data_IF_690907899741
#
_entry.id   IF_690907899741
#
_cell.length_a   1.000
_cell.length_b   1.000
_cell.length_c   1.000
_cell.angle_alpha   90.00
_cell.angle_beta   90.00
_cell.angle_gamma   90.00
#
_symmetry.space_group_name_H-M   'P 1'
#
loop_
_entity.id
_entity.type
_entity.pdbx_description
1 polymer ?
#
# COMPACT_ATOMS: atom_id res chain seq x y z
N UNK A 1 62.37 -10.61 15.73
CA UNK A 1 61.77 -9.63 15.07
C UNK A 1 60.80 -8.71 16.10
N UNK A 2 61.51 -7.48 15.92
CA UNK A 2 61.46 -6.60 16.98
C UNK A 2 59.64 -6.18 17.51
N UNK A 3 59.48 -6.20 18.46
CA UNK A 3 57.72 -5.89 19.58
C UNK A 3 57.38 -4.59 18.45
N UNK A 4 58.55 -3.69 18.13
CA UNK A 4 58.25 -2.35 17.44
C UNK A 4 57.58 -2.46 16.41
N UNK A 5 57.66 -3.77 15.38
CA UNK A 5 57.46 -4.05 13.79
C UNK A 5 55.68 -4.36 14.03
N UNK A 6 55.28 -5.14 14.99
CA UNK A 6 54.04 -5.53 15.57
C UNK A 6 52.98 -4.84 15.58
N UNK A 7 53.85 -3.18 16.97
CA UNK A 7 52.87 -2.28 17.60
C UNK A 7 52.66 -1.39 16.14
N UNK A 8 53.46 -0.83 15.15
CA UNK A 8 52.92 -0.57 13.80
C UNK A 8 52.07 -0.90 12.70
N UNK A 9 52.24 -2.28 12.97
CA UNK A 9 51.50 -3.13 11.96
C UNK A 9 49.80 -3.03 12.52
N UNK A 10 49.73 -2.85 14.05
CA UNK A 10 48.56 -3.19 14.86
C UNK A 10 48.03 -1.71 14.45
N UNK A 11 48.67 -0.78 14.55
CA UNK A 11 48.18 0.65 14.27
C UNK A 11 47.70 1.01 13.33
N UNK A 12 48.38 0.32 12.12
CA UNK A 12 47.87 0.45 10.82
C UNK A 12 46.95 -0.12 10.62
N UNK A 13 46.25 -1.01 11.09
CA UNK A 13 44.91 -1.32 11.11
C UNK A 13 43.40 -0.83 11.62
N UNK A 14 43.80 0.00 12.08
CA UNK A 14 42.71 0.95 12.33
C UNK A 14 42.43 2.17 11.88
N UNK A 15 42.93 2.18 10.66
CA UNK A 15 42.59 2.94 10.04
C UNK A 15 41.65 2.35 8.94
N UNK A 16 40.33 1.95 9.29
CA UNK A 16 39.18 0.97 9.42
C UNK A 16 38.65 1.57 8.55
N UNK A 17 37.52 1.59 7.22
CA UNK A 17 36.61 2.35 6.25
C UNK A 17 35.65 3.23 6.97
N UNK A 18 36.13 4.56 6.90
CA UNK A 18 35.29 5.41 7.30
C UNK A 18 33.38 5.04 5.55
N UNK A 19 33.49 4.44 5.73
CA UNK A 19 32.07 4.03 4.60
C UNK A 19 31.47 5.61 4.79
N UNK A 20 31.74 7.04 3.86
CA UNK A 20 30.79 7.41 3.74
C UNK A 20 29.73 7.50 3.06
N UNK A 21 28.44 6.60 4.01
CA UNK A 21 27.21 6.89 4.11
C UNK A 21 26.89 8.19 3.65
N UNK A 22 26.86 8.82 2.29
CA UNK A 22 26.05 10.31 2.27
C UNK A 22 24.87 9.59 3.08
N UNK A 23 24.83 10.56 4.12
CA UNK A 23 23.30 11.04 4.55
C UNK A 23 22.48 10.59 3.72
N UNK A 24 21.49 9.48 3.42
CA UNK A 24 20.63 9.71 2.45
C UNK A 24 19.66 10.80 3.28
N UNK A 25 18.80 11.59 2.19
CA UNK A 25 17.75 13.04 2.23
C UNK A 25 16.99 11.84 3.46
N UNK A 26 16.82 12.18 4.85
CA UNK A 26 15.81 11.61 5.75
C UNK A 26 14.26 12.27 5.26
N UNK A 27 13.60 10.78 4.93
CA UNK A 27 12.27 12.02 4.82
C UNK A 27 11.78 12.87 5.83
N UNK A 28 11.25 13.63 5.20
CA UNK A 28 10.46 15.64 6.15
C UNK A 28 9.38 14.45 7.33
N UNK A 29 9.45 13.32 7.73
CA UNK A 29 9.13 12.65 8.52
C UNK A 29 9.28 11.24 8.68
N UNK A 30 8.79 10.44 10.06
CA UNK A 30 10.13 9.43 10.16
C UNK A 30 9.52 8.29 9.71
N UNK A 31 8.83 7.68 9.36
CA UNK A 31 7.75 7.07 7.88
C UNK A 31 6.61 7.18 7.44
N UNK A 32 6.82 6.60 6.11
CA UNK A 32 5.51 6.55 5.31
C UNK A 32 4.83 5.06 5.84
N UNK A 33 3.54 5.54 5.35
CA UNK A 33 2.38 4.70 5.46
C UNK A 33 1.94 3.73 4.33
N UNK A 34 1.83 2.44 4.69
CA UNK A 34 1.25 1.55 3.42
C UNK A 34 0.07 0.84 3.75
N UNK A 35 -1.11 1.12 3.26
CA UNK A 35 -2.26 0.69 3.64
C UNK A 35 -2.95 0.06 2.43
N UNK A 36 -3.90 -0.38 2.73
CA UNK A 36 -4.56 -1.64 1.99
C UNK A 36 -6.11 -1.35 2.40
N UNK A 37 -7.30 -1.67 1.30
CA UNK A 37 -8.53 -1.59 1.54
C UNK A 37 -9.57 -2.20 0.56
N UNK A 38 -10.71 -2.70 0.80
CA UNK A 38 -11.52 -3.41 -0.12
C UNK A 38 -12.99 -2.22 -0.17
N UNK A 39 -13.37 -2.42 -1.42
CA UNK A 39 -14.81 -1.85 -1.83
C UNK A 39 -15.57 -2.33 -0.08
N UNK A 40 -16.84 -1.83 0.14
CA UNK A 40 -17.86 -2.11 1.25
C UNK A 40 -18.49 -3.78 0.22
N UNK A 41 -18.29 -4.51 1.79
CA UNK A 41 -19.07 -5.70 0.98
C UNK A 41 -18.04 -6.33 -0.11
N UNK A 42 -17.06 -6.18 -0.53
CA UNK A 42 -15.94 -6.39 -1.28
C UNK A 42 -14.64 -7.50 -0.57
N UNK A 43 -14.60 -8.65 0.17
CA UNK A 43 -13.83 -9.34 0.90
C UNK A 43 -12.90 -10.00 -0.05
N UNK A 44 -11.94 -9.29 0.71
CA UNK A 44 -10.59 -10.27 0.00
C UNK A 44 -9.67 -10.42 0.81
N UNK A 45 -8.76 -11.06 0.34
CA UNK A 45 -7.45 -11.70 1.39
C UNK A 45 -6.26 -10.80 0.46
N UNK A 46 -5.02 -10.58 0.95
CA UNK A 46 -4.03 -10.31 0.47
C UNK A 46 -3.17 -11.07 0.88
N UNK A 47 -2.56 -11.50 -0.01
CA UNK A 47 -1.22 -12.57 -0.33
C UNK A 47 -0.38 -12.16 0.16
N UNK A 48 0.50 -10.90 -0.82
CA UNK A 48 1.52 -10.45 -0.44
C UNK A 48 1.43 -8.53 -0.93
N UNK A 49 2.17 -8.04 -0.22
CA UNK A 49 2.84 -6.93 -0.96
C UNK A 49 4.11 -6.80 -0.58
N UNK A 50 4.79 -6.94 -2.24
CA UNK A 50 6.48 -6.61 -1.69
C UNK A 50 6.65 -4.80 -2.33
N UNK A 51 7.20 -4.53 -1.35
CA UNK A 51 8.01 -2.99 -2.16
C UNK A 51 9.59 -3.17 -2.60
N UNK A 52 9.67 -2.10 -3.20
CA UNK A 52 11.09 -1.92 -3.78
C UNK A 52 11.48 0.13 -3.29
N UNK A 53 11.79 0.54 -2.77
CA UNK A 53 11.93 2.03 -2.40
C UNK A 53 13.59 3.00 -3.37
N UNK A 54 12.84 3.98 -3.23
CA UNK A 54 13.99 4.39 -4.50
C UNK A 54 15.48 4.47 -4.11
N UNK A 55 15.62 4.02 -3.11
CA UNK A 55 17.20 3.36 -3.00
C UNK A 55 17.81 2.11 -3.08
N UNK A 56 16.88 1.36 -4.09
CA UNK A 56 17.20 -0.14 -4.19
C UNK A 56 16.89 -1.15 -3.13
N UNK A 57 16.16 -0.61 -2.17
CA UNK A 57 16.19 -1.64 -0.79
C UNK A 57 14.77 -2.71 -1.12
N UNK A 58 14.96 -3.74 -1.44
CA UNK A 58 13.96 -4.54 -1.09
C UNK A 58 13.07 -5.27 -0.13
N UNK A 59 11.32 -4.77 -0.02
CA UNK A 59 11.09 -5.46 1.32
C UNK A 59 10.09 -6.42 0.83
N UNK A 60 10.46 -7.70 0.94
CA UNK A 60 8.99 -8.08 0.79
C UNK A 60 8.69 -8.68 1.68
N UNK A 61 7.23 -9.09 1.64
CA UNK A 61 5.82 -9.50 2.48
C UNK A 61 5.74 -7.88 3.66
N UNK A 62 5.81 -6.73 2.70
CA UNK A 62 5.50 -5.70 3.34
C UNK A 62 4.31 -6.15 4.27
N UNK A 63 3.11 -6.02 3.53
CA UNK A 63 1.70 -6.62 3.98
C UNK A 63 1.49 -7.67 3.62
N UNK A 64 0.23 -8.20 4.13
CA UNK A 64 -0.38 -9.63 4.06
C UNK A 64 -2.07 -9.69 5.02
N UNK A 65 -2.73 -10.54 4.80
CA UNK A 65 -3.98 -10.70 5.00
C UNK A 65 -4.98 -9.85 5.20
N UNK A 66 -6.16 -10.18 5.95
CA UNK A 66 -7.06 -9.01 5.63
C UNK A 66 -7.07 -7.79 5.83
N UNK A 67 -7.93 -7.14 4.47
CA UNK A 67 -7.84 -5.48 4.65
C UNK A 67 -8.79 -5.31 4.87
N UNK A 68 -8.32 -3.57 5.53
CA UNK A 68 -9.91 -2.24 5.62
C UNK A 68 -10.76 -2.64 4.80
N UNK A 69 -12.33 -2.96 5.20
CA UNK A 69 -13.76 -2.63 4.59
C UNK A 69 -14.83 -2.69 5.18
N UNK A 70 -15.29 -1.85 4.56
CA UNK A 70 -16.79 -1.03 5.54
C UNK A 70 -17.95 -2.67 5.00
N UNK A 71 -18.29 -3.39 5.99
CA UNK A 71 -19.58 -4.03 5.71
C UNK A 71 -20.47 -3.57 7.40
N UNK A 72 -21.04 -2.59 7.55
CA UNK A 72 -22.46 -2.52 8.64
C UNK A 72 -23.46 -3.55 7.70
N UNK A 73 -24.25 -3.89 9.23
CA UNK A 73 -24.76 -5.06 8.93
C UNK A 73 -26.38 -4.93 8.61
N UNK A 74 -26.34 -3.37 8.87
CA UNK A 74 -27.71 -2.82 7.53
C UNK A 74 -27.71 -3.16 6.35
N UNK A 75 -26.91 -3.39 5.53
CA UNK A 75 -26.27 -3.50 4.34
C UNK A 75 -27.03 -2.11 3.61
N UNK A 76 -27.05 -1.08 4.21
CA UNK A 76 -26.96 0.50 3.81
C UNK A 76 -26.36 0.91 3.26
N UNK A 77 -24.44 0.55 3.63
CA UNK A 77 -23.76 0.94 2.50
C UNK A 77 -23.66 0.71 1.30
N UNK A 78 -22.83 1.37 0.22
CA UNK A 78 -22.95 0.83 -1.00
C UNK A 78 -21.54 0.49 -1.33
N UNK A 79 -21.36 -1.08 -2.23
CA UNK A 79 -20.02 -1.84 -3.06
C UNK A 79 -19.93 -1.01 -3.82
N UNK A 80 -20.86 -0.27 -4.94
CA UNK A 80 -20.41 0.51 -6.08
C UNK A 80 -19.43 1.62 -5.79
N UNK A 81 -18.34 1.61 -6.47
CA UNK A 81 -17.46 2.53 -6.60
C UNK A 81 -16.64 2.58 -5.38
N UNK A 82 -15.85 3.66 -5.24
CA UNK A 82 -14.84 3.45 -3.53
C UNK A 82 -15.51 4.47 -2.74
N UNK A 83 -15.42 3.99 -1.71
CA UNK A 83 -16.20 5.13 -0.60
C UNK A 83 -15.35 6.71 -0.97
N UNK A 84 -16.55 7.65 -0.65
CA UNK A 84 -15.89 8.78 -0.98
C UNK A 84 -15.14 9.44 -0.11
N UNK A 85 -15.12 9.06 0.78
CA UNK A 85 -13.65 9.55 1.98
C UNK A 85 -12.69 8.50 2.17
N UNK A 86 -11.91 7.88 0.86
CA UNK A 86 -10.69 6.89 1.12
C UNK A 86 -9.70 7.29 2.48
N UNK A 87 -9.98 6.16 3.26
CA UNK A 87 -8.79 6.44 4.46
C UNK A 87 -7.63 5.62 4.35
N UNK A 88 -6.82 6.00 5.02
CA UNK A 88 -5.20 4.87 4.97
C UNK A 88 -5.41 3.68 4.69
N UNK A 89 -6.52 2.66 4.95
CA UNK A 89 -6.83 1.74 4.86
C UNK A 89 -6.23 1.01 6.14
N UNK A 90 -5.98 -0.59 6.26
CA UNK A 90 -4.70 -1.21 7.14
C UNK A 90 -3.42 -1.89 6.56
N UNK A 91 -2.99 -1.36 7.29
CA UNK A 91 -1.42 -1.38 7.22
C UNK A 91 -0.25 -1.13 8.27
N UNK A 92 0.81 -0.55 7.89
CA UNK A 92 1.95 -0.07 8.66
C UNK A 92 2.52 0.46 8.38
N UNK A 93 3.37 1.40 9.20
CA UNK A 93 4.35 2.63 8.92
C UNK A 93 5.58 1.34 7.98
N UNK A 94 6.45 2.03 7.39
CA UNK A 94 7.62 1.61 6.78
C UNK A 94 8.77 2.24 6.95
N UNK A 95 8.80 2.14 8.44
CA UNK A 95 9.78 3.09 8.55
C UNK A 95 11.48 3.06 8.36
N UNK A 96 12.01 3.81 8.30
CA UNK A 96 13.61 3.63 7.81
C UNK A 96 13.87 3.47 6.15
N UNK A 97 12.77 3.41 5.44
CA UNK A 97 12.54 2.77 3.91
C UNK A 97 12.38 4.09 3.21
N UNK A 98 13.23 4.74 1.90
CA UNK A 98 12.98 5.79 1.14
C UNK A 98 11.50 5.57 0.65
N UNK A 99 10.89 6.75 -0.10
CA UNK A 99 9.74 6.41 -0.70
C UNK A 99 9.67 5.48 -1.64
N UNK A 100 8.29 4.79 -1.85
CA UNK A 100 8.71 3.55 -3.20
C UNK A 100 8.43 4.05 -4.23
N UNK A 101 8.88 3.08 -5.09
CA UNK A 101 9.64 2.73 -6.48
C UNK A 101 8.70 1.87 -6.97
N UNK A 102 8.46 0.50 -6.58
CA UNK A 102 7.47 -0.32 -7.21
C UNK A 102 7.09 -1.04 -6.24
N UNK A 103 6.22 -1.54 -6.51
CA UNK A 103 5.32 -2.10 -5.59
C UNK A 103 4.61 -3.22 -6.50
N UNK A 104 5.01 -4.56 -5.73
CA UNK A 104 4.02 -5.68 -6.14
C UNK A 104 3.21 -6.60 -5.28
N UNK A 105 1.40 -6.75 -5.63
CA UNK A 105 1.04 -6.88 -4.91
C UNK A 105 0.22 -8.46 -5.66
N UNK A 106 -0.51 -9.49 -4.95
CA UNK A 106 -1.19 -10.44 -5.32
C UNK A 106 -2.14 -10.85 -3.72
N UNK A 107 -3.22 -10.77 -4.24
CA UNK A 107 -4.59 -11.25 -3.31
C UNK A 107 -5.48 -11.92 -3.96
N UNK A 108 -6.58 -12.79 -2.74
CA UNK A 108 -7.73 -13.36 -3.48
C UNK A 108 -9.06 -12.26 -3.09
N UNK A 109 -10.12 -12.09 -3.80
CA UNK A 109 -10.97 -11.99 -4.26
C UNK A 109 -12.09 -12.62 -3.97
N UNK A 110 -12.60 -12.67 -2.75
CA UNK A 110 -13.33 -13.83 -1.97
C UNK A 110 -14.73 -13.91 -2.52
N UNK A 111 -15.29 -12.49 -2.81
CA UNK A 111 -16.66 -12.41 -3.10
C UNK A 111 -16.69 -13.19 -4.69
N UNK A 112 -15.93 -13.42 -5.54
CA UNK A 112 -15.87 -13.61 -6.65
C UNK A 112 -14.57 -14.87 -6.95
N UNK A 113 -14.45 -15.84 -6.63
CA UNK A 113 -13.48 -16.39 -5.95
C UNK A 113 -12.56 -16.34 -7.07
N UNK A 114 -11.14 -15.51 -7.14
CA UNK A 114 -10.14 -15.73 -8.25
C UNK A 114 -9.42 -14.60 -7.66
N UNK A 115 -8.28 -15.47 -7.94
CA UNK A 115 -6.67 -14.61 -7.45
C UNK A 115 -6.12 -13.24 -8.28
N UNK A 116 -5.64 -12.38 -8.11
CA UNK A 116 -5.34 -11.13 -8.70
C UNK A 116 -3.79 -10.97 -8.64
N UNK A 117 -3.10 -10.37 -9.37
CA UNK A 117 -1.37 -9.95 -9.51
C UNK A 117 -1.18 -8.41 -10.02
N UNK A 118 -0.76 -7.33 -9.42
CA UNK A 118 0.17 -6.44 -10.39
C UNK A 118 1.41 -6.11 -9.65
N UNK A 119 2.34 -5.70 -10.70
CA UNK A 119 3.11 -4.56 -10.51
C UNK A 119 3.17 -3.77 -11.07
N UNK A 120 3.45 -2.73 -10.44
CA UNK A 120 3.44 -1.24 -10.98
C UNK A 120 4.81 -0.42 -10.62
N UNK A 121 4.95 0.43 -11.11
CA UNK A 121 5.87 1.60 -10.18
C UNK A 121 5.01 3.36 -9.78
N UNK A 122 5.60 3.47 -8.80
CA UNK A 122 5.22 4.88 -8.28
C UNK A 122 5.90 5.86 -9.10
N UNK A 123 4.84 6.68 -9.83
CA UNK A 123 5.67 7.82 -10.56
C UNK A 123 6.65 8.73 -9.71
N UNK A 124 7.59 9.44 -10.06
CA UNK A 124 8.23 10.59 -9.42
C UNK A 124 7.43 11.38 -9.20
N UNK A 125 7.02 12.14 -9.78
CA UNK A 125 5.80 12.84 -9.43
C UNK A 125 5.03 12.90 -8.36
N UNK A 126 4.57 11.56 -8.04
CA UNK A 126 3.64 11.12 -6.51
C UNK A 126 4.68 11.26 -5.45
N UNK A 127 6.17 10.75 -5.83
CA UNK A 127 7.08 11.13 -4.57
C UNK A 127 7.43 12.48 -4.26
N UNK A 128 7.38 13.31 -5.51
CA UNK A 128 7.49 14.54 -4.66
C UNK A 128 6.42 15.37 -4.38
N UNK A 129 5.37 14.68 -4.59
CA UNK A 129 4.07 15.26 -4.05
C UNK A 129 4.03 14.91 -1.96
N UNK A 130 4.51 13.79 -2.14
CA UNK A 130 4.39 13.25 -0.65
C UNK A 130 5.45 13.97 0.11
N UNK A 131 6.70 14.38 -0.07
CA UNK A 131 7.72 15.28 0.20
C UNK A 131 7.15 16.70 0.05
N UNK A 132 6.16 17.24 -0.36
CA UNK A 132 5.65 18.72 -0.16
C UNK A 132 5.03 18.69 1.10
N UNK A 133 5.40 19.74 1.80
CA UNK A 133 4.69 20.43 2.96
C UNK A 133 3.74 21.04 2.46
N UNK A 134 2.81 20.97 3.13
CA UNK A 134 1.07 21.57 2.75
C UNK A 134 0.60 22.33 4.19
N UNK A 135 -0.28 23.18 3.74
CA UNK A 135 -1.24 23.64 5.08
C UNK A 135 -2.21 23.26 5.04
N UNK A 136 -3.01 22.84 6.03
CA UNK A 136 -3.67 22.12 5.99
C UNK A 136 -5.01 22.26 7.18
N UNK A 137 -6.15 22.14 7.20
CA UNK A 137 -7.16 21.97 8.11
C UNK A 137 -7.31 20.51 8.44
N UNK A 138 -6.98 20.39 9.81
CA UNK A 138 -7.24 18.78 10.46
C UNK A 138 -8.68 19.01 11.40
N UNK A 139 -9.48 18.34 10.72
CA UNK A 139 -11.11 18.20 11.84
C UNK A 139 -10.82 18.32 12.98
N UNK A 140 -9.50 17.70 13.87
CA UNK A 140 -9.76 17.53 14.98
C UNK A 140 -8.27 18.68 16.09
N UNK A 141 -7.18 18.81 15.18
CA UNK A 141 -6.24 19.60 15.51
C UNK A 141 -6.37 21.26 15.74
N UNK A 142 -7.27 21.78 13.94
CA UNK A 142 -7.67 22.69 13.37
C UNK A 142 -6.25 22.64 12.41
N UNK A 143 -5.87 24.10 11.86
CA UNK A 143 -5.20 24.50 10.89
C UNK A 143 -3.62 24.04 11.50
N UNK A 144 -3.09 23.59 10.88
CA UNK A 144 -1.86 23.05 10.82
C UNK A 144 -0.96 22.71 9.39
N UNK A 145 0.30 22.15 9.07
CA UNK A 145 0.95 21.62 7.83
C UNK A 145 1.32 20.28 7.93
N UNK A 146 0.73 19.10 6.84
CA UNK A 146 0.78 18.12 7.20
C UNK A 146 1.94 17.84 5.57
N UNK A 147 1.53 16.16 5.38
CA UNK A 147 2.44 15.64 3.81
C UNK A 147 1.53 14.39 3.18
N UNK A 148 1.60 14.46 2.02
CA UNK A 148 0.79 13.15 1.44
C UNK A 148 1.66 11.91 2.15
N UNK A 149 1.94 11.54 3.41
CA UNK A 149 2.78 10.00 3.76
C UNK A 149 2.53 9.09 3.67
N UNK A 150 0.89 8.97 3.00
CA UNK A 150 0.65 7.53 2.68
C UNK A 150 0.30 6.90 1.94
N UNK A 151 0.85 5.74 1.38
CA UNK A 151 0.29 4.89 0.05
C UNK A 151 -0.70 4.08 0.60
N UNK A 152 -1.69 4.46 -0.22
CA UNK A 152 -2.91 3.11 -0.43
C UNK A 152 -3.46 3.02 -1.18
N UNK A 153 -3.52 1.59 -1.10
CA UNK A 153 -3.84 0.33 -2.23
C UNK A 153 -5.19 0.53 -2.29
N UNK A 154 -6.27 0.31 -3.01
CA UNK A 154 -7.44 0.08 -3.09
C UNK A 154 -7.64 -1.03 -3.93
N UNK A 155 -7.70 -2.60 -3.34
CA UNK A 155 -8.18 -3.51 -4.37
C UNK A 155 -10.03 -4.40 -4.29
N UNK A 156 -10.02 -4.13 -5.72
CA UNK A 156 -11.44 -4.83 -5.71
C UNK A 156 -11.27 -5.88 -6.81
N UNK A 157 -12.83 -6.61 -6.79
CA UNK A 157 -13.18 -7.76 -7.72
C UNK A 157 -12.92 -7.21 -9.23
N UNK A 158 -13.44 -7.80 -10.09
CA UNK A 158 -12.71 -8.05 -11.56
C UNK A 158 -10.94 -7.35 -11.34
N UNK A 159 -10.15 -7.46 -10.66
CA UNK A 159 -8.48 -7.08 -10.51
C UNK A 159 -8.72 -5.42 -10.80
N UNK A 160 -9.31 -4.61 -10.04
CA UNK A 160 -8.71 -3.51 -10.39
C UNK A 160 -8.04 -3.25 -8.87
N UNK A 161 -7.37 -2.53 -9.51
CA UNK A 161 -6.00 -1.57 -8.53
C UNK A 161 -6.17 -0.37 -8.66
N UNK A 162 -6.58 0.30 -7.12
CA UNK A 162 -6.67 2.05 -7.23
C UNK A 162 -5.18 2.10 -6.39
N UNK A 163 -4.78 3.66 -6.65
CA UNK A 163 -3.63 4.01 -5.72
C UNK A 163 -3.71 5.02 -5.50
N UNK A 164 -3.82 5.83 -4.23
CA UNK A 164 -3.80 7.20 -3.72
C UNK A 164 -2.39 7.46 -2.66
N UNK A 165 -2.01 8.94 -2.99
CA UNK A 165 -1.29 9.65 -1.73
C UNK A 165 -1.89 10.48 -0.98
N UNK A 166 -1.96 10.15 0.60
CA UNK A 166 -2.65 11.13 1.02
C UNK A 166 -1.96 11.40 2.15
N UNK A 167 -2.42 12.39 3.03
CA UNK A 167 -2.06 12.64 4.63
C UNK A 167 -3.56 13.08 5.33
N UNK A 168 -2.90 12.56 6.14
CA UNK A 168 -4.73 12.87 7.77
C UNK A 168 -5.16 13.78 7.45
N UNK A 169 -4.61 15.04 6.98
CA UNK A 169 -5.37 16.12 7.13
C UNK A 169 -5.35 17.15 5.81
N UNK A 170 -5.07 15.96 4.41
CA UNK A 170 -4.51 16.45 3.31
C UNK A 170 -5.30 15.54 2.21
N UNK A 171 -6.07 16.18 1.50
CA UNK A 171 -7.17 15.23 -0.09
C UNK A 171 -6.07 14.52 -0.56
N UNK A 172 -6.46 13.04 -0.74
CA UNK A 172 -5.95 12.40 -1.29
C UNK A 172 -5.67 12.96 -2.75
N UNK A 173 -4.58 12.17 -3.42
CA UNK A 173 -4.21 12.35 -5.00
C UNK A 173 -4.26 11.21 -5.75
N UNK A 174 -5.17 10.64 -6.10
CA UNK A 174 -5.32 9.38 -7.34
C UNK A 174 -4.17 9.94 -7.79
N UNK A 175 -3.24 8.14 -7.89
CA UNK A 175 -2.05 8.10 -8.54
C UNK A 175 -2.26 7.64 -10.05
N UNK A 176 -2.91 6.47 -9.65
CA UNK A 176 -2.87 5.63 -11.02
C UNK A 176 -4.37 4.53 -10.22
N UNK A 177 -5.00 4.07 -12.18
CA UNK A 177 -5.66 3.02 -11.84
C UNK A 177 -5.63 1.92 -12.51
N UNK A 178 -5.36 0.54 -12.65
CA UNK A 178 -4.94 -0.23 -13.15
C UNK A 178 -5.79 -1.79 -13.51
N UNK A 179 -5.31 -2.43 -14.17
CA UNK A 179 -6.29 -3.81 -14.52
C UNK A 179 -5.05 -4.59 -14.26
N UNK A 180 -5.24 -5.45 -12.84
CA UNK A 180 -4.07 -6.38 -12.45
C UNK A 180 -4.79 -7.72 -13.14
N UNK A 181 -3.71 -8.47 -13.60
CA UNK A 181 -4.04 -9.97 -13.99
C UNK A 181 -4.22 -10.95 -12.96
N UNK A 182 -4.91 -12.02 -13.56
CA UNK A 182 -5.24 -13.25 -13.06
C UNK A 182 -3.80 -13.82 -13.01
N UNK A 183 -4.23 -14.59 -11.16
CA UNK A 183 -2.74 -14.99 -10.83
C UNK A 183 -3.18 -16.84 -11.71
N UNK A 184 -2.43 -16.98 -12.47
CA UNK A 184 -3.18 -18.28 -13.05
C UNK A 184 -3.07 -19.95 -12.33
N UNK A 185 -1.98 -19.79 -10.87
CA UNK A 185 -1.90 -20.57 -10.31
C UNK A 185 -2.98 -20.51 -8.56
N UNK A 186 -3.41 -19.56 -9.09
CA UNK A 186 -4.87 -19.28 -7.73
C UNK A 186 -3.86 -19.01 -6.69
N UNK A 187 -5.11 -19.60 -5.88
CA UNK A 187 -5.08 -18.89 -4.15
C UNK A 187 -3.41 -19.60 -3.61
N UNK A 188 -2.93 -18.62 -3.01
CA UNK A 188 -1.52 -19.08 -2.00
C UNK A 188 -0.22 -19.45 -3.87
N UNK A 189 -0.56 -19.47 -5.05
CA UNK A 189 0.24 -19.64 -5.95
C UNK A 189 0.02 -21.45 -6.09
N UNK A 190 -1.05 -21.89 -5.69
CA UNK A 190 -1.29 -22.95 -6.09
C UNK A 190 -0.95 -24.05 -4.91
N UNK A 191 -0.91 -23.51 -3.71
CA UNK A 191 -0.15 -24.46 -2.46
C UNK A 191 -1.67 -24.73 -1.70
N UNK A 192 -2.62 -23.96 -1.97
CA UNK A 192 -3.87 -24.60 -0.87
C UNK A 192 -4.83 -25.31 -2.00
N UNK A 193 -4.61 -25.86 -2.91
CA UNK A 193 -5.08 -26.73 -3.90
C UNK A 193 -6.42 -26.13 -4.29
N UNK A 194 -6.66 -24.96 -4.90
CA UNK A 194 -7.66 -23.93 -4.99
C UNK A 194 -8.42 -23.11 -4.09
N UNK A 195 -8.32 -23.74 -2.89
CA UNK A 195 -8.75 -23.39 -1.36
C UNK A 195 -8.79 -22.07 -1.22
N UNK A 196 -9.61 -21.26 -0.88
CA UNK A 196 -9.15 -19.47 -0.55
C UNK A 196 -8.75 -19.05 0.76
N UNK A 197 -8.22 -18.12 1.20
CA UNK A 197 -7.91 -18.10 2.96
C UNK A 197 -8.87 -17.93 3.76
N UNK A 198 -10.19 -17.53 3.44
CA UNK A 198 -11.11 -17.25 4.16
C UNK A 198 -12.28 -17.87 4.23
N UNK A 199 -13.44 -18.37 4.41
CA UNK A 199 -15.16 -17.76 3.72
C UNK A 199 -15.40 -16.41 3.66
N UNK A 200 -16.41 -16.04 3.24
CA UNK A 200 -17.37 -14.90 3.39
C UNK A 200 -17.77 -14.89 4.88
N UNK A 201 -17.68 -13.37 5.45
CA UNK A 201 -18.67 -13.21 6.68
C UNK A 201 -20.40 -13.22 6.07
N UNK A 202 -20.94 -13.74 6.88
CA UNK A 202 -22.74 -13.75 6.88
C UNK A 202 -22.68 -12.23 6.04
N UNK A 203 -22.07 -11.45 6.71
CA UNK A 203 -23.38 -9.72 6.17
C UNK A 203 -22.73 -9.98 4.73
N UNK A 204 -21.13 -10.19 4.52
CA UNK A 204 -20.87 -10.19 2.62
C UNK A 204 -21.99 -10.77 1.98
N UNK A 205 -22.03 -12.42 2.34
CA UNK A 205 -22.84 -13.25 1.85
C UNK A 205 -23.96 -12.85 1.50
N UNK A 206 -24.77 -12.33 2.62
CA UNK A 206 -26.12 -11.44 2.71
C UNK A 206 -26.18 -10.55 1.24
N UNK A 207 -25.14 -9.58 1.33
CA UNK A 207 -24.93 -8.42 0.67
C UNK A 207 -24.91 -9.33 -0.67
N UNK A 208 -23.94 -9.24 -1.54
CA UNK A 208 -23.83 -10.45 -2.28
C UNK A 208 -25.12 -10.80 -3.32
N UNK A 209 -25.48 -11.75 -2.01
CA UNK A 209 -26.77 -12.59 -2.26
C UNK A 209 -27.95 -11.37 -3.19
N UNK A 210 -28.20 -10.50 -2.63
CA UNK A 210 -29.09 -9.25 -2.25
C UNK A 210 -28.71 -8.28 -3.65
N UNK A 211 -27.05 -7.98 -4.02
CA UNK A 211 -27.03 -7.08 -4.69
C UNK A 211 -26.03 -7.23 -5.66
N UNK A 212 -25.52 -8.77 -6.02
CA UNK A 212 -24.40 -8.69 -6.88
C UNK A 212 -23.13 -8.09 -6.01
N UNK A 213 -22.17 -8.59 -7.15
CA UNK A 213 -21.31 -7.70 -7.01
C UNK A 213 -21.48 -7.01 -8.20
N UNK A 214 -20.76 -5.36 -8.08
CA UNK A 214 -20.99 -4.09 -8.56
C UNK A 214 -19.61 -4.46 -9.75
N UNK A 215 -19.23 -4.81 -10.70
CA UNK A 215 -18.31 -5.04 -11.81
C UNK A 215 -17.92 -3.80 -12.30
N UNK A 216 -17.17 -3.01 -12.55
CA UNK A 216 -16.37 -1.82 -13.65
C UNK A 216 -17.30 -0.92 -12.70
N UNK A 217 -17.75 -0.70 -11.82
CA UNK A 217 -17.95 0.59 -10.74
C UNK A 217 -16.70 1.05 -9.77
N UNK A 218 -15.55 0.57 -9.93
CA UNK A 218 -14.22 1.31 -9.37
C UNK A 218 -13.19 1.88 -10.27
N UNK A 219 -13.45 2.18 -11.49
CA UNK A 219 -13.18 2.25 -12.35
C UNK A 219 -12.93 3.92 -12.42
N UNK A 220 -13.87 4.74 -11.75
CA UNK A 220 -14.23 6.28 -12.22
C UNK A 220 -13.35 7.10 -11.08
N UNK A 221 -13.10 7.96 -10.94
CA UNK A 221 -12.24 8.72 -10.20
C UNK A 221 -13.56 8.83 -9.28
N UNK A 222 -12.96 9.23 -8.01
CA UNK A 222 -13.27 9.73 -6.91
C UNK A 222 -14.02 11.04 -6.74
N UNK A 223 -14.82 11.70 -6.89
CA UNK A 223 -15.10 13.06 -7.19
C UNK A 223 -14.58 13.85 -5.86
N UNK A 224 -14.03 13.17 -4.73
CA UNK A 224 -13.11 14.08 -3.88
C UNK A 224 -11.76 14.45 -4.00
N UNK A 225 -11.13 13.16 -4.91
CA UNK A 225 -10.04 12.62 -5.87
C UNK A 225 -9.13 14.14 -6.10
N UNK A 226 -8.64 14.35 -6.30
CA UNK A 226 -7.79 15.19 -7.42
C UNK A 226 -6.95 13.71 -8.46
N UNK A 227 -7.13 13.86 -9.44
CA UNK A 227 -6.23 12.76 -10.62
C UNK A 227 -4.82 13.75 -10.91
N UNK A 228 -3.90 12.45 -10.56
CA UNK A 228 -2.85 12.53 -11.13
C UNK A 228 -2.40 13.28 -12.50
N UNK A 229 -1.18 14.09 -13.06
CA UNK A 229 -0.98 14.96 -14.25
C UNK A 229 -0.48 13.18 -14.90
#
# INVERSE_FOLDING_TARGET
MSRWLLCLILMLGLVGCQTNATPKPKLPYDAWYLGFLAPNYMQVWLELANVSDIDGRFFPNAMGGVVAMGQPASLSATAKGWPRRVGSGKGRYMTGLGLPYMIAVRWQSLVEPQTYQAVFAIPVWAQDKMLERLPAECPVSGRTSDYRKDLTLGIAPGGVVKVWIMGPCLDPIEVLTLQAEVEPKGPDQGRMKGQYALPLTEVTKAYVAKHGVPYGSWWAPIPYTTVGP
#
